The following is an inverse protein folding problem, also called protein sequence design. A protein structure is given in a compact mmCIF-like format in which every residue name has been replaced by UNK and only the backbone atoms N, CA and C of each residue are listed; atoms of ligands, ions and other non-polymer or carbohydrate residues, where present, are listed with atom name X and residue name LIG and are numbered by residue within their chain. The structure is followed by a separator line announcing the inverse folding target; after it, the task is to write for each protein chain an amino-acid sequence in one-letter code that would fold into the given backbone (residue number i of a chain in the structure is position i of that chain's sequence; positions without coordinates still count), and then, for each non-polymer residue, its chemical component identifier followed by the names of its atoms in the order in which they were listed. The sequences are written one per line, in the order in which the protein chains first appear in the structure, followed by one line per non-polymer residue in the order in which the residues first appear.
data_IF_612886274606
#
_entry.id   IF_612886274606
#
_cell.length_a   1.000
_cell.length_b   1.000
_cell.length_c   1.000
_cell.angle_alpha   90.00
_cell.angle_beta   90.00
_cell.angle_gamma   90.00
#
_symmetry.space_group_name_H-M   'P 1'
#
loop_
_entity.id
_entity.type
_entity.pdbx_description
1 polymer ?
#
# COMPACT_ATOMS: atom_id res chain seq x y z
N UNK A 1 -16.99 15.10 -19.27
CA UNK A 1 -15.85 14.19 -19.40
C UNK A 1 -14.63 15.42 -19.71
N UNK A 2 -13.82 14.91 -18.92
CA UNK A 2 -12.22 15.91 -18.27
C UNK A 2 -11.68 15.38 -19.56
N UNK A 3 -10.73 16.36 -20.25
CA UNK A 3 -10.24 15.67 -21.66
C UNK A 3 -8.56 16.08 -20.77
N UNK A 4 -7.71 15.25 -20.87
CA UNK A 4 -6.64 14.86 -21.17
C UNK A 4 -5.73 15.40 -21.98
N UNK A 5 -4.65 16.01 -21.99
CA UNK A 5 -3.96 16.32 -23.16
C UNK A 5 -2.54 15.39 -22.64
N UNK A 6 -1.96 14.22 -23.83
CA UNK A 6 -1.12 13.66 -23.70
C UNK A 6 0.04 13.58 -24.73
N UNK A 7 1.10 13.37 -24.70
CA UNK A 7 2.08 13.13 -25.28
C UNK A 7 2.22 11.94 -26.07
N UNK A 8 2.13 11.43 -27.03
CA UNK A 8 2.83 10.14 -27.27
C UNK A 8 4.55 9.69 -27.52
N UNK A 9 4.88 8.94 -26.79
CA UNK A 9 6.15 8.27 -26.62
C UNK A 9 6.89 7.96 -27.90
N UNK A 10 6.18 7.47 -28.75
CA UNK A 10 6.78 7.29 -30.20
C UNK A 10 7.10 8.30 -31.39
N UNK A 11 5.72 9.39 -31.70
CA UNK A 11 6.30 10.58 -32.26
C UNK A 11 6.32 11.60 -31.40
N UNK A 12 5.80 12.04 -30.23
CA UNK A 12 6.17 13.11 -29.74
C UNK A 12 4.99 14.06 -29.93
N UNK A 13 3.90 13.71 -30.86
CA UNK A 13 2.60 14.47 -31.10
C UNK A 13 1.89 14.52 -29.34
N UNK A 14 1.23 15.33 -29.43
CA UNK A 14 0.48 15.50 -28.12
C UNK A 14 -0.80 15.45 -28.73
N UNK A 15 -1.87 14.82 -28.04
CA UNK A 15 -3.35 14.54 -28.77
C UNK A 15 -4.58 15.11 -27.59
N UNK A 16 -5.12 15.20 -27.57
CA UNK A 16 -6.40 15.24 -26.28
C UNK A 16 -7.26 13.96 -26.53
N UNK A 17 -7.25 13.65 -25.35
CA UNK A 17 -8.54 12.10 -24.88
C UNK A 17 -9.38 12.17 -24.11
N UNK A 18 -10.60 11.91 -24.69
CA UNK A 18 -11.74 11.10 -23.26
C UNK A 18 -11.43 10.24 -22.66
N UNK A 19 -11.21 9.98 -21.49
CA UNK A 19 -10.82 9.12 -20.84
C UNK A 19 -12.40 8.30 -19.96
N UNK A 20 -13.27 7.90 -20.29
CA UNK A 20 -14.11 6.92 -19.83
C UNK A 20 -13.92 6.32 -18.72
N UNK A 21 -14.11 7.22 -17.38
CA UNK A 21 -14.01 6.43 -15.86
C UNK A 21 -14.99 5.85 -15.35
N UNK A 22 -15.40 5.00 -16.22
CA UNK A 22 -16.74 4.20 -15.81
C UNK A 22 -17.05 3.51 -14.44
N UNK A 23 -15.86 2.77 -14.71
CA UNK A 23 -15.26 1.67 -13.10
C UNK A 23 -14.63 2.29 -12.03
N UNK A 24 -14.98 1.68 -10.54
CA UNK A 24 -14.13 2.33 -9.70
C UNK A 24 -12.78 1.28 -9.18
N UNK A 25 -12.75 0.29 -10.30
CA UNK A 25 -11.61 -0.42 -10.62
C UNK A 25 -10.54 0.08 -10.86
N UNK A 26 -10.93 0.34 -12.42
CA UNK A 26 -9.92 1.52 -13.08
C UNK A 26 -9.30 2.86 -12.14
N UNK A 27 -9.98 3.17 -12.24
CA UNK A 27 -9.47 3.97 -10.94
C UNK A 27 -8.31 3.92 -10.18
N UNK A 28 -8.03 2.74 -9.79
CA UNK A 28 -6.96 2.31 -9.07
C UNK A 28 -5.94 1.80 -9.86
N UNK A 29 -5.80 1.42 -11.39
CA UNK A 29 -4.89 1.12 -12.10
C UNK A 29 -4.47 2.09 -12.79
N UNK A 30 -5.61 3.00 -13.52
CA UNK A 30 -5.21 4.11 -14.31
C UNK A 30 -4.64 3.82 -15.53
N UNK A 31 -4.01 2.30 -15.95
CA UNK A 31 -3.24 2.68 -17.05
C UNK A 31 -4.51 2.48 -18.20
N UNK A 32 -4.86 3.15 -19.25
CA UNK A 32 -5.34 2.92 -20.33
C UNK A 32 -4.26 2.59 -21.88
N UNK A 33 -4.83 1.78 -22.39
CA UNK A 33 -4.07 1.45 -23.59
C UNK A 33 -4.79 2.46 -24.53
N UNK A 34 -3.82 3.93 -25.00
CA UNK A 34 -4.43 4.83 -25.88
C UNK A 34 -3.85 4.66 -27.46
N UNK A 35 -4.57 4.54 -28.59
CA UNK A 35 -3.38 4.70 -29.83
C UNK A 35 -3.64 6.40 -30.26
N UNK A 36 -2.26 6.68 -30.61
CA UNK A 36 -1.97 7.78 -31.06
C UNK A 36 -2.52 7.58 -32.51
N UNK A 37 -3.32 8.73 -32.77
CA UNK A 37 -3.98 9.20 -34.20
C UNK A 37 -3.36 9.92 -35.35
N UNK A 38 -1.98 9.75 -35.02
CA UNK A 38 -0.69 10.27 -35.79
C UNK A 38 -0.21 9.25 -36.30
N UNK A 39 0.48 8.44 -35.45
CA UNK A 39 1.42 7.14 -35.81
C UNK A 39 0.72 5.67 -35.75
N UNK A 40 0.06 5.59 -35.10
CA UNK A 40 -1.00 4.32 -34.66
C UNK A 40 -0.40 3.24 -33.57
N UNK A 41 0.62 4.07 -32.69
CA UNK A 41 1.27 3.53 -31.73
C UNK A 41 0.31 3.14 -30.53
N UNK A 42 -0.15 2.35 -29.92
CA UNK A 42 -0.53 2.19 -28.98
C UNK A 42 0.45 2.80 -27.70
N UNK A 43 -0.19 3.81 -27.01
CA UNK A 43 0.56 4.51 -25.87
C UNK A 43 -0.63 3.89 -24.39
N UNK A 44 0.64 3.43 -23.33
CA UNK A 44 -0.05 3.23 -22.36
C UNK A 44 -0.40 4.52 -21.12
N UNK A 45 -1.09 5.22 -21.02
CA UNK A 45 -1.66 6.29 -20.39
C UNK A 45 -1.82 5.95 -19.10
N UNK A 46 -0.95 6.83 -17.88
CA UNK A 46 -1.17 7.16 -16.82
C UNK A 46 -2.19 8.02 -16.37
N UNK A 47 -3.41 8.30 -15.82
CA UNK A 47 -4.09 9.37 -15.15
C UNK A 47 -3.43 9.37 -14.10
N UNK A 48 -2.83 10.84 -13.33
CA UNK A 48 -2.17 10.96 -11.77
C UNK A 48 -3.99 11.49 -11.40
N UNK A 49 -4.68 10.27 -10.35
CA UNK A 49 -5.80 10.01 -9.67
C UNK A 49 -5.69 11.97 -8.81
N UNK A 50 -6.59 12.23 -9.19
CA UNK A 50 -7.18 14.11 -8.63
C UNK A 50 -7.31 13.03 -7.38
N UNK A 51 -7.86 12.76 -6.28
CA UNK A 51 -8.06 12.53 -5.44
C UNK A 51 -7.25 11.81 -4.38
N UNK A 52 -5.54 12.33 -4.49
CA UNK A 52 -4.79 11.95 -3.79
C UNK A 52 -5.05 10.57 -3.37
N UNK A 53 -4.48 9.94 -4.55
CA UNK A 53 -5.23 8.22 -4.21
C UNK A 53 -3.68 7.54 -3.85
N UNK A 54 -3.54 7.18 -3.03
CA UNK A 54 -2.77 6.09 -2.45
C UNK A 54 -1.34 6.35 -3.29
N UNK A 55 -0.61 6.90 -2.03
CA UNK A 55 1.03 6.86 -2.65
C UNK A 55 1.35 5.29 -3.29
N UNK A 56 1.15 4.76 -3.94
CA UNK A 56 1.84 3.58 -4.28
C UNK A 56 2.98 3.12 -3.48
N UNK A 57 2.54 2.30 -3.11
CA UNK A 57 3.83 1.66 -2.04
C UNK A 57 5.27 1.75 -2.70
N UNK A 58 4.83 1.18 -3.71
CA UNK A 58 6.48 1.48 -5.00
C UNK A 58 7.38 2.65 -4.41
N UNK A 59 6.68 3.59 -4.26
CA UNK A 59 7.54 5.14 -4.36
C UNK A 59 7.87 5.07 -3.27
N UNK A 60 8.03 4.65 -2.26
CA UNK A 60 8.62 4.25 -0.95
C UNK A 60 10.02 4.33 -1.01
N UNK A 61 10.49 3.47 -2.01
CA UNK A 61 11.63 3.03 -2.12
C UNK A 61 12.70 3.72 -3.41
N UNK A 62 13.14 4.69 -3.42
CA UNK A 62 13.81 5.25 -4.70
C UNK A 62 15.13 4.38 -4.61
N UNK A 63 15.74 3.40 -5.56
CA UNK A 63 16.90 2.75 -5.29
C UNK A 63 17.07 1.74 -4.76
N UNK A 64 17.87 0.96 -4.23
CA UNK A 64 18.45 -0.39 -3.47
C UNK A 64 18.12 -0.27 -2.06
N UNK A 65 18.50 0.80 -1.93
CA UNK A 65 18.28 0.89 -0.50
C UNK A 65 17.95 2.35 0.09
N UNK A 66 16.27 2.39 0.84
CA UNK A 66 16.10 3.52 0.92
C UNK A 66 15.68 3.29 3.00
N UNK A 67 16.04 4.60 3.49
CA UNK A 67 15.39 4.30 5.40
C UNK A 67 13.70 4.63 5.36
N UNK A 68 12.92 3.78 5.15
CA UNK A 68 11.42 4.39 5.52
C UNK A 68 11.66 4.51 6.94
N UNK A 69 10.95 5.63 7.20
CA UNK A 69 10.38 5.76 8.85
C UNK A 69 8.55 5.42 9.06
N UNK A 70 8.76 4.53 9.27
CA UNK A 70 6.76 4.34 9.88
C UNK A 70 6.91 4.73 11.67
N UNK A 71 5.55 4.86 11.23
CA UNK A 71 4.67 5.18 12.47
C UNK A 71 4.88 3.97 14.22
N UNK A 72 5.74 4.25 14.78
CA UNK A 72 6.40 3.37 16.08
C UNK A 72 5.56 2.82 16.84
N UNK A 73 6.02 2.45 17.78
CA UNK A 73 5.41 1.60 19.34
C UNK A 73 5.97 2.65 20.25
N UNK A 74 5.24 2.86 21.40
CA UNK A 74 5.74 3.46 22.75
C UNK A 74 6.82 2.72 23.13
N UNK A 75 7.95 3.65 23.87
CA UNK A 75 9.42 3.43 24.06
C UNK A 75 9.28 2.38 25.43
N UNK A 76 8.27 2.69 25.57
CA UNK A 76 8.14 1.22 26.88
C UNK A 76 7.92 0.01 26.36
N UNK A 77 6.98 -0.12 24.85
CA UNK A 77 6.50 -1.08 24.62
C UNK A 77 8.10 -1.98 23.61
N UNK A 78 9.04 -0.86 23.34
CA UNK A 78 10.39 -1.50 22.12
C UNK A 78 10.75 -2.56 22.46
N UNK A 79 10.68 -3.31 23.82
CA UNK A 79 11.18 -4.51 24.22
C UNK A 79 10.46 -5.34 23.75
N UNK A 80 9.04 -5.51 23.63
CA UNK A 80 7.35 -6.40 23.18
C UNK A 80 8.17 -6.01 21.58
N UNK A 81 7.95 -5.08 20.92
CA UNK A 81 8.17 -4.57 19.70
C UNK A 81 9.29 -5.53 18.47
N UNK A 82 10.28 -5.56 20.12
CA UNK A 82 11.36 -6.02 19.15
C UNK A 82 11.28 -7.87 19.15
N UNK A 83 10.60 -8.31 20.50
CA UNK A 83 10.79 -9.40 20.35
C UNK A 83 9.54 -10.22 19.09
N UNK A 84 8.51 -9.43 19.42
CA UNK A 84 7.26 -9.82 18.09
C UNK A 84 7.72 -9.73 16.74
N UNK A 85 8.88 -8.74 16.00
CA UNK A 85 8.75 -8.50 14.89
C UNK A 85 10.55 -9.10 14.58
N UNK A 86 10.97 -9.62 15.67
CA UNK A 86 12.10 -10.01 15.39
C UNK A 86 12.15 -11.36 13.98
N UNK A 87 13.30 -10.98 13.01
CA UNK A 87 13.61 -11.86 11.96
C UNK A 87 12.86 -11.09 10.91
N UNK A 88 12.34 -9.80 10.81
CA UNK A 88 11.78 -9.34 9.96
C UNK A 88 13.01 -8.46 8.98
N UNK A 89 13.92 -8.14 9.50
CA UNK A 89 14.59 -6.97 9.07
C UNK A 89 14.95 -5.88 9.44
N UNK A 90 13.28 -5.21 10.56
CA UNK A 90 13.20 -4.05 10.99
C UNK A 90 13.86 -3.59 12.06
N UNK A 91 15.00 -2.53 12.14
CA UNK A 91 14.87 -1.97 12.85
C UNK A 91 14.69 -0.93 13.91
N UNK A 92 14.13 -1.17 15.19
CA UNK A 92 13.54 -0.62 16.18
C UNK A 92 14.43 -0.06 16.78
N UNK A 93 13.65 1.74 16.96
CA UNK A 93 14.87 2.39 17.67
C UNK A 93 14.45 2.75 19.00
N UNK A 94 15.33 3.65 20.10
CA UNK A 94 14.87 3.31 21.42
C UNK A 94 14.32 3.84 22.24
N UNK A 95 13.62 4.70 21.05
CA UNK A 95 12.53 5.51 20.84
C UNK A 95 11.17 4.96 20.71
N UNK A 96 11.17 3.86 19.73
CA UNK A 96 9.74 3.46 19.28
C UNK A 96 9.85 3.42 18.17
N UNK A 97 10.35 4.34 17.26
CA UNK A 97 10.68 4.58 15.55
C UNK A 97 11.20 3.52 15.26
N UNK A 98 10.26 2.77 14.13
CA UNK A 98 10.53 1.90 13.27
C UNK A 98 11.30 2.19 12.07
N UNK A 99 12.27 1.67 11.60
CA UNK A 99 13.01 1.89 10.11
C UNK A 99 13.33 0.41 9.54
N UNK A 100 12.74 0.76 8.05
CA UNK A 100 12.68 -0.36 7.02
C UNK A 100 14.23 -0.05 5.96
N UNK A 101 14.66 -1.02 5.78
CA UNK A 101 15.88 -0.68 5.02
C UNK A 101 16.28 -0.53 3.79
N UNK A 102 15.16 -1.67 3.57
CA UNK A 102 14.80 -2.85 2.47
C UNK A 102 13.25 -3.14 1.73
N UNK A 103 13.05 -3.24 0.77
CA UNK A 103 11.23 -3.72 0.09
C UNK A 103 11.28 -4.69 0.87
N UNK A 104 12.09 -5.81 0.91
CA UNK A 104 11.85 -7.19 1.66
C UNK A 104 11.39 -7.31 2.77
N UNK A 105 12.36 -6.45 3.74
CA UNK A 105 12.17 -5.92 4.60
C UNK A 105 10.48 -6.03 4.98
N UNK A 106 10.48 -4.81 4.59
CA UNK A 106 8.79 -4.24 4.50
C UNK A 106 7.92 -4.80 3.90
N UNK A 107 8.29 -5.92 3.02
CA UNK A 107 7.04 -7.16 3.13
C UNK A 107 6.86 -7.82 3.86
N UNK A 108 8.06 -8.28 4.49
CA UNK A 108 8.03 -9.27 5.79
C UNK A 108 7.41 -8.72 7.16
N UNK A 109 7.58 -7.25 7.53
CA UNK A 109 6.90 -6.62 8.45
C UNK A 109 5.41 -6.84 7.88
N UNK A 110 4.34 -6.56 6.94
CA UNK A 110 3.25 -6.23 6.42
C UNK A 110 2.79 -7.48 6.78
N UNK A 111 3.41 -8.59 6.30
CA UNK A 111 3.16 -10.35 7.01
C UNK A 111 3.07 -10.37 8.38
N UNK A 112 4.06 -10.14 9.29
CA UNK A 112 4.34 -10.41 10.18
C UNK A 112 2.78 -9.61 11.06
N UNK A 113 2.94 -8.33 10.52
CA UNK A 113 1.72 -7.28 11.14
C UNK A 113 0.23 -7.93 10.77
N UNK A 114 0.04 -8.30 9.72
CA UNK A 114 -1.25 -8.89 9.43
C UNK A 114 -1.10 -10.30 10.16
N UNK A 115 -0.40 -10.65 10.37
CA UNK A 115 -0.76 -12.08 11.10
C UNK A 115 -1.06 -12.02 12.52
N UNK A 116 -0.46 -10.89 13.13
CA UNK A 116 -0.28 -10.53 14.54
C UNK A 116 -2.57 -9.77 14.53
N UNK A 117 -2.90 -9.19 13.71
CA UNK A 117 -4.45 -8.77 13.50
C UNK A 117 -5.07 -9.82 13.44
N UNK A 118 -4.84 -11.42 12.85
CA UNK A 118 -5.51 -12.15 12.57
C UNK A 118 -5.32 -12.74 13.69
N UNK A 119 -4.73 -13.01 14.22
CA UNK A 119 -4.47 -13.89 15.94
C UNK A 119 -5.08 -13.33 16.82
N UNK A 120 -5.16 -11.75 16.80
CA UNK A 120 -5.71 -10.96 18.06
C UNK A 120 -7.27 -11.10 17.53
N UNK A 121 -7.73 -11.22 16.28
CA UNK A 121 -9.03 -11.33 16.21
C UNK A 121 -9.45 -12.40 16.55
N UNK A 122 -8.45 -13.71 16.29
CA UNK A 122 -9.06 -14.85 16.62
C UNK A 122 -9.25 -15.09 17.80
N UNK A 123 -8.34 -14.65 18.38
CA UNK A 123 -8.40 -14.35 20.53
C UNK A 123 -9.92 -13.75 20.71
N UNK A 124 -9.72 -12.09 20.05
CA UNK A 124 -11.39 -11.56 20.41
C UNK A 124 -12.59 -13.01 20.16
N UNK A 125 -12.63 -13.12 18.65
CA UNK A 125 -13.49 -13.91 18.65
C UNK A 125 -14.45 -15.23 19.40
N UNK A 126 -12.62 -15.74 19.80
CA UNK A 126 -12.90 -17.12 21.35
C UNK A 126 -13.25 -16.67 22.74
N UNK A 127 -12.91 -15.57 22.96
CA UNK A 127 -13.05 -14.65 24.37
C UNK A 127 -14.90 -14.74 23.96
N UNK A 128 -15.35 -14.04 23.14
CA UNK A 128 -16.91 -12.91 22.58
C UNK A 128 -17.76 -14.28 22.55
N UNK A 129 -16.99 -15.64 22.42
CA UNK A 129 -17.70 -17.06 21.96
C UNK A 129 -17.96 -17.67 23.43
N UNK A 130 -16.93 -17.52 24.33
CA UNK A 130 -16.88 -17.95 26.21
C UNK A 130 -17.74 -17.55 27.03
N UNK A 131 -17.76 -15.66 26.17
CA UNK A 131 -18.62 -14.74 26.73
C UNK A 131 -20.31 -15.18 26.25
N UNK A 132 -20.72 -15.29 25.34
CA UNK A 132 -22.09 -15.82 25.25
C UNK A 132 -22.42 -17.02 25.47
N UNK A 133 -21.19 -18.19 25.54
CA UNK A 133 -21.59 -19.34 26.07
C UNK A 133 -21.74 -19.29 27.93
N UNK A 134 -21.35 -18.43 28.31
CA UNK A 134 -21.60 -18.14 29.37
C UNK A 134 -22.86 -17.24 30.28
N UNK A 135 -23.48 -16.55 29.04
CA UNK A 135 -24.77 -15.84 29.14
C UNK A 135 -25.87 -16.49 29.21
N UNK A 136 -25.88 -17.58 28.78
CA UNK A 136 -27.50 -18.02 28.67
C UNK A 136 -27.67 -19.10 30.02
N UNK A 137 -26.80 -19.23 31.37
CA UNK A 137 -27.12 -19.82 32.37
C UNK A 137 -27.78 -19.05 33.66
N UNK A 138 -28.27 -17.69 33.01
CA UNK A 138 -28.84 -17.32 34.09
C UNK A 138 -30.40 -16.43 33.78
#
# INVERSE_FOLDING_TARGET
MPLYARKCTSCMHTQETLIDLEDPIDQKLAVFDIVCELCGCVTSAHVPNENGGVPSVDRKFAGRKSELVMDGCHPSEVSEARQLFAGTGLKIEDDGTYKVRSRSDYRNYQRRDLQMRKDAAEKQAAHDASVAARGDEN
#
